data_IF_883491374840
#
_entry.id   IF_883491374840
#
_cell.length_a   1.000
_cell.length_b   1.000
_cell.length_c   1.000
_cell.angle_alpha   90.00
_cell.angle_beta   90.00
_cell.angle_gamma   90.00
#
_symmetry.space_group_name_H-M   'P 1'
#
loop_
_entity.id
_entity.type
_entity.pdbx_description
1 polymer ?
#
# COMPACT_ATOMS: atom_id res chain seq x y z
N UNK A 1 11.41 18.15 2.22
CA UNK A 1 12.47 17.38 2.40
C UNK A 1 12.98 17.04 1.40
N UNK A 2 14.40 16.82 1.36
CA UNK A 2 15.49 15.99 0.71
C UNK A 2 15.51 14.78 0.22
N UNK A 3 16.01 14.39 -0.32
CA UNK A 3 16.38 12.49 -0.66
C UNK A 3 17.12 12.13 0.52
N UNK A 4 18.20 13.30 1.04
CA UNK A 4 19.30 12.86 1.60
C UNK A 4 19.03 13.10 3.11
N UNK A 5 17.65 13.78 3.77
CA UNK A 5 16.84 13.87 4.86
C UNK A 5 16.50 12.50 4.96
N UNK A 6 15.53 12.68 3.96
CA UNK A 6 14.62 11.24 4.37
C UNK A 6 15.50 9.59 4.34
N UNK A 7 16.36 9.70 3.22
CA UNK A 7 17.14 8.60 3.80
C UNK A 7 17.86 8.60 5.09
N UNK A 8 18.56 9.83 5.20
CA UNK A 8 18.94 9.67 6.81
C UNK A 8 18.40 9.01 7.68
N UNK A 9 16.93 9.93 8.06
CA UNK A 9 16.02 9.22 8.59
C UNK A 9 15.47 7.71 9.01
N UNK A 10 15.51 7.32 7.64
CA UNK A 10 15.12 5.50 7.53
C UNK A 10 16.44 5.06 8.05
N UNK A 11 17.69 5.66 8.15
CA UNK A 11 18.96 4.54 8.89
C UNK A 11 18.72 4.93 10.31
N UNK A 12 18.50 5.91 10.41
CA UNK A 12 18.86 6.65 11.93
C UNK A 12 17.81 6.43 13.39
N UNK A 13 16.48 6.00 12.51
CA UNK A 13 14.92 6.28 12.86
C UNK A 13 14.10 5.47 12.09
N UNK A 14 14.43 3.95 11.75
CA UNK A 14 13.50 3.19 11.10
C UNK A 14 11.87 2.61 11.58
N UNK A 15 12.05 2.52 12.87
CA UNK A 15 10.51 2.38 13.06
C UNK A 15 9.80 3.38 12.86
N UNK A 16 10.10 4.61 13.36
CA UNK A 16 9.66 5.79 13.55
C UNK A 16 9.39 6.63 12.00
N UNK A 17 10.41 5.76 11.74
CA UNK A 17 10.09 6.34 9.46
C UNK A 17 9.09 5.38 8.92
N UNK A 18 9.11 3.84 9.20
CA UNK A 18 8.29 3.11 8.35
C UNK A 18 7.03 3.14 9.21
N UNK A 19 6.38 3.98 10.78
CA UNK A 19 5.30 4.16 11.44
C UNK A 19 4.92 5.25 10.77
N UNK A 20 5.47 6.26 9.83
CA UNK A 20 4.87 7.18 9.07
C UNK A 20 4.39 7.38 8.00
N UNK A 21 5.08 5.88 7.04
CA UNK A 21 4.89 5.75 5.87
C UNK A 21 3.44 4.81 6.24
N UNK A 22 3.39 3.51 7.35
CA UNK A 22 2.30 3.09 7.23
C UNK A 22 0.98 4.06 7.86
N UNK A 23 0.39 5.13 8.34
CA UNK A 23 0.34 6.00 8.54
C UNK A 23 -0.75 6.60 7.08
N UNK A 24 -0.02 6.47 6.10
CA UNK A 24 -0.36 6.46 4.65
C UNK A 24 -1.53 5.42 4.10
N UNK A 25 -1.68 4.43 3.91
CA UNK A 25 -2.76 3.82 4.06
C UNK A 25 -3.77 3.57 4.84
N UNK A 26 -4.79 2.46 4.41
CA UNK A 26 -5.85 2.45 5.45
C UNK A 26 -5.27 1.30 6.31
N UNK A 27 -5.88 0.95 7.63
CA UNK A 27 -5.90 -0.68 8.32
C UNK A 27 -7.17 -0.43 8.90
N UNK A 28 -7.58 -1.42 9.37
CA UNK A 28 -8.76 -1.99 9.50
C UNK A 28 -8.36 -1.83 11.15
N UNK A 29 -7.24 -1.99 11.81
CA UNK A 29 -6.12 -2.05 13.05
C UNK A 29 -5.18 -1.55 12.64
N UNK A 30 -4.63 -0.29 12.95
CA UNK A 30 -3.39 -0.15 13.07
C UNK A 30 -2.25 -0.60 13.61
N UNK A 31 -0.97 -1.19 12.97
CA UNK A 31 -0.29 -1.72 14.24
C UNK A 31 -0.04 -1.42 15.26
N UNK A 32 0.21 -2.19 15.91
CA UNK A 32 0.90 -1.97 17.49
C UNK A 32 2.45 -1.77 17.60
N UNK A 33 3.24 -2.76 16.77
CA UNK A 33 4.22 -2.77 16.78
C UNK A 33 4.91 -2.64 15.50
N UNK A 34 6.03 -1.56 15.20
CA UNK A 34 5.86 -1.44 13.70
C UNK A 34 7.03 -2.26 13.10
N UNK A 35 8.12 -2.28 13.71
CA UNK A 35 9.35 -2.99 13.79
C UNK A 35 10.25 -3.79 14.95
N UNK A 36 10.32 -5.13 15.42
CA UNK A 36 10.67 -5.90 16.13
C UNK A 36 11.37 -6.74 15.20
N UNK A 37 12.40 -7.72 16.49
CA UNK A 37 13.18 -8.78 15.70
C UNK A 37 12.92 -10.22 16.53
N UNK A 38 12.83 -11.15 16.67
CA UNK A 38 12.19 -12.28 17.53
C UNK A 38 13.63 -12.85 17.86
N UNK A 39 13.17 -13.90 19.19
CA UNK A 39 14.46 -14.70 19.87
C UNK A 39 15.75 -15.26 18.93
N UNK A 40 15.02 -15.58 17.41
CA UNK A 40 16.10 -16.20 16.37
C UNK A 40 16.51 -14.77 15.29
N UNK A 41 15.94 -13.79 15.61
CA UNK A 41 17.06 -12.56 15.00
C UNK A 41 16.28 -12.25 13.71
N UNK A 42 14.91 -12.87 13.68
CA UNK A 42 14.27 -12.87 12.18
C UNK A 42 13.37 -11.35 12.68
N UNK A 43 13.59 -10.62 11.64
CA UNK A 43 12.60 -9.17 11.61
C UNK A 43 11.05 -9.00 11.30
N UNK A 44 10.19 -9.04 12.13
CA UNK A 44 8.71 -8.57 12.13
C UNK A 44 8.26 -7.33 11.92
N UNK A 45 7.38 -7.13 11.04
CA UNK A 45 7.03 -5.55 10.66
C UNK A 45 5.10 -5.63 10.61
N UNK A 46 5.30 -4.71 11.33
CA UNK A 46 3.53 -3.83 11.68
C UNK A 46 2.95 -5.26 11.78
N UNK A 47 3.31 -6.19 13.12
CA UNK A 47 2.59 -6.86 14.29
C UNK A 47 1.24 -6.33 14.76
N UNK A 48 0.38 -6.97 14.72
CA UNK A 48 -1.11 -6.29 15.17
C UNK A 48 -1.97 -5.77 14.46
N UNK A 49 -1.44 -5.46 13.26
CA UNK A 49 -1.92 -4.91 12.26
C UNK A 49 -3.01 -5.49 11.44
N UNK A 50 -3.81 -4.98 11.01
CA UNK A 50 -5.31 -5.84 10.21
C UNK A 50 -5.24 -4.81 8.85
N UNK A 51 -5.28 -5.10 7.57
CA UNK A 51 -5.41 -4.25 6.62
C UNK A 51 -5.91 -5.62 5.62
N UNK A 52 -6.92 -5.25 4.67
CA UNK A 52 -6.51 -5.83 2.94
C UNK A 52 -6.36 -5.47 1.91
N UNK A 53 -5.40 -6.34 0.95
CA UNK A 53 -4.69 -5.22 0.27
C UNK A 53 -5.66 -5.19 -0.75
N UNK A 54 -6.38 -6.12 -1.32
CA UNK A 54 -8.02 -5.73 -2.30
C UNK A 54 -8.39 -4.47 -2.33
N UNK A 55 -8.81 -4.16 -0.63
CA UNK A 55 -9.55 -3.14 -0.47
C UNK A 55 -8.67 -1.58 -0.74
N UNK A 56 -7.40 -1.63 -0.03
CA UNK A 56 -6.39 -0.62 -0.36
C UNK A 56 -6.06 -0.49 -1.89
N UNK A 57 -6.11 -1.53 -2.86
CA UNK A 57 -5.81 -1.81 -4.44
C UNK A 57 -7.37 -0.78 -5.21
N UNK A 58 -8.30 -1.29 -4.81
CA UNK A 58 -9.31 -1.17 -5.12
C UNK A 58 -10.48 -0.28 -4.69
N UNK A 59 -10.97 -0.52 -3.62
CA UNK A 59 -11.82 0.11 -2.45
C UNK A 59 -11.79 1.45 -2.13
N UNK A 60 -10.74 1.42 -1.85
CA UNK A 60 -10.11 2.99 -1.29
C UNK A 60 -10.25 4.19 -2.35
N UNK A 61 -9.76 3.31 -3.36
CA UNK A 61 -9.93 4.20 -4.76
C UNK A 61 -11.14 4.84 -5.21
N UNK A 62 -12.42 4.03 -4.86
CA UNK A 62 -14.22 4.33 -5.47
C UNK A 62 -14.24 5.10 -4.06
N UNK A 63 -13.98 4.73 -2.57
CA UNK A 63 -14.04 5.78 -1.80
C UNK A 63 -14.10 7.24 -1.89
N UNK A 64 -12.45 7.20 -2.31
CA UNK A 64 -11.75 8.51 -2.23
C UNK A 64 -12.20 9.26 -3.52
N UNK A 65 -13.48 9.01 -4.20
CA UNK A 65 -14.45 9.47 -5.34
C UNK A 65 -13.44 8.97 -6.92
N UNK A 66 -12.57 8.47 -7.19
CA UNK A 66 -11.53 7.82 -7.86
C UNK A 66 -12.34 6.41 -9.14
N UNK A 67 -13.30 6.04 -8.37
CA UNK A 67 -14.17 4.77 -8.92
C UNK A 67 -14.18 5.09 -10.54
N UNK A 68 -14.39 6.05 -11.36
CA UNK A 68 -14.71 6.04 -12.78
C UNK A 68 -13.08 6.47 -13.71
N UNK A 69 -11.90 6.70 -12.61
CA UNK A 69 -10.92 6.75 -13.19
C UNK A 69 -10.29 5.15 -14.24
N UNK A 70 -9.46 4.83 -14.95
CA UNK A 70 -9.02 4.11 -15.34
C UNK A 70 -8.36 3.02 -14.59
N UNK A 71 -8.16 1.78 -14.06
CA UNK A 71 -7.02 0.93 -12.95
C UNK A 71 -6.46 0.18 -13.98
N UNK A 72 -6.94 -0.54 -14.76
CA UNK A 72 -6.47 -1.58 -16.14
C UNK A 72 -6.27 -0.97 -16.99
N UNK A 73 -5.32 -0.89 -18.13
CA UNK A 73 -5.38 -1.12 -19.43
C UNK A 73 -4.94 -2.68 -19.95
N UNK A 74 -5.98 -3.37 -20.24
CA UNK A 74 -5.68 -4.78 -20.83
C UNK A 74 -5.73 -4.30 -22.63
N UNK A 75 -4.38 -4.83 -22.80
CA UNK A 75 -3.81 -4.54 -24.05
C UNK A 75 -3.27 -5.66 -24.82
N UNK A 76 -3.61 -6.47 -25.81
CA UNK A 76 -3.95 -7.75 -26.34
C UNK A 76 -2.90 -7.80 -27.87
N UNK A 77 -2.06 -7.59 -28.31
CA UNK A 77 -1.99 -7.75 -29.65
C UNK A 77 -1.84 -9.04 -30.44
N UNK A 78 -1.79 -9.75 -29.54
CA UNK A 78 -2.55 -11.02 -30.07
C UNK A 78 -3.30 -11.87 -30.39
N UNK A 79 -4.25 -11.11 -29.47
CA UNK A 79 -5.72 -11.06 -30.45
C UNK A 79 -6.94 -9.82 -30.78
N UNK A 80 -5.62 -8.75 -31.37
CA UNK A 80 -5.76 -7.66 -31.26
C UNK A 80 -6.97 -6.67 -30.37
N UNK A 81 -7.05 -7.00 -29.10
CA UNK A 81 -8.37 -6.66 -28.85
C UNK A 81 -7.61 -5.23 -27.26
N UNK A 82 -8.32 -4.47 -27.00
CA UNK A 82 -8.06 -3.26 -26.01
C UNK A 82 -9.35 -3.36 -25.32
N UNK A 83 -9.37 -2.80 -23.72
CA UNK A 83 -10.42 -2.48 -23.07
C UNK A 83 -9.73 -1.94 -21.60
N UNK A 84 -10.54 -0.79 -21.00
CA UNK A 84 -9.81 -0.19 -20.39
C UNK A 84 -10.60 -0.57 -19.22
N UNK A 85 -10.76 -0.76 -17.99
CA UNK A 85 -11.14 -1.52 -16.95
C UNK A 85 -11.33 0.05 -15.91
N UNK A 86 -12.02 0.49 -15.33
CA UNK A 86 -12.30 1.62 -14.32
C UNK A 86 -12.29 1.09 -12.81
N UNK A 87 -11.78 1.73 -11.81
CA UNK A 87 -11.35 1.18 -10.57
C UNK A 87 -12.81 0.70 -9.98
N UNK A 88 -13.96 0.91 -10.53
CA UNK A 88 -15.62 0.55 -10.24
C UNK A 88 -15.66 -0.69 -11.20
N UNK A 89 -15.36 -0.42 -12.18
CA UNK A 89 -15.48 -2.24 -12.86
C UNK A 89 -14.41 -3.22 -12.52
N UNK A 90 -13.51 -2.89 -12.18
CA UNK A 90 -12.19 -3.94 -12.47
C UNK A 90 -12.61 -4.32 -10.12
N UNK A 91 -13.68 -3.87 -9.63
CA UNK A 91 -14.00 -4.57 -8.32
C UNK A 91 -14.86 -4.97 -9.07
N UNK A 92 -15.86 -5.51 -9.70
CA UNK A 92 -16.98 -6.19 -9.85
C UNK A 92 -16.79 -7.81 -9.88
#
# INVERSE_FOLDING_TARGET
>A
MSYFEIFRKSLEQPELFWREQAEQIKWYEFPETILSQDEHGFYRWFTGGKLNTSYLALDVQIEEGRGAQPALIYDSPATNSQRIFSYQELRA
#
